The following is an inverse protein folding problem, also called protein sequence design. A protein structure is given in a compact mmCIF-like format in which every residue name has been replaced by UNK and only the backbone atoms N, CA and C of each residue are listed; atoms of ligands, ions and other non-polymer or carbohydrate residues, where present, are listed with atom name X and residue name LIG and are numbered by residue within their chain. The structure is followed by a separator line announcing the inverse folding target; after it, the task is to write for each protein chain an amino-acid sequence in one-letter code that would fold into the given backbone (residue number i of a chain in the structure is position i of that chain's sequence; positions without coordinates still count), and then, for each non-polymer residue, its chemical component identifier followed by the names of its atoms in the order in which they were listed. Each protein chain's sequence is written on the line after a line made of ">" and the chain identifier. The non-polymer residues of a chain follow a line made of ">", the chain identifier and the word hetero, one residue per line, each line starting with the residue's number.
data_IF_000516079228
#
_entry.id   IF_000516079228
#
_cell.length_a   1.000
_cell.length_b   1.000
_cell.length_c   1.000
_cell.angle_alpha   90.00
_cell.angle_beta   90.00
_cell.angle_gamma   90.00
#
_symmetry.space_group_name_H-M   'P 1'
#
loop_
_entity.id
_entity.type
_entity.pdbx_description
1 polymer ?
#
# COMPACT_ATOMS: atom_id res chain seq x y z
N UNK A 1 0.98 46.70 29.32
CA UNK A 1 0.10 45.49 29.18
C UNK A 1 0.43 45.25 27.78
N UNK A 2 1.31 44.41 27.65
CA UNK A 2 2.14 44.40 26.30
C UNK A 2 1.68 43.11 25.81
N UNK A 3 1.18 42.95 24.13
CA UNK A 3 0.02 42.51 23.73
C UNK A 3 1.65 41.47 23.41
N UNK A 4 1.40 40.39 23.28
CA UNK A 4 2.76 39.31 22.27
C UNK A 4 1.99 39.14 20.80
N UNK A 5 2.80 39.50 20.12
CA UNK A 5 2.49 39.25 18.14
C UNK A 5 3.66 37.73 18.56
N UNK A 6 2.69 36.72 17.99
CA UNK A 6 3.05 35.47 17.50
C UNK A 6 3.35 35.51 15.99
N UNK A 7 4.81 35.44 15.71
CA UNK A 7 4.69 35.21 14.05
C UNK A 7 4.93 33.83 13.85
N UNK A 8 4.00 33.50 12.98
CA UNK A 8 3.68 32.43 12.29
C UNK A 8 5.22 32.07 10.96
N UNK A 9 5.98 31.48 11.36
CA UNK A 9 6.90 31.02 10.77
C UNK A 9 6.49 29.68 9.56
N UNK A 10 5.78 30.21 8.45
CA UNK A 10 5.46 29.06 7.45
C UNK A 10 7.04 28.86 6.57
N UNK A 11 7.42 27.34 7.19
CA UNK A 11 8.08 26.61 5.66
C UNK A 11 7.39 26.06 5.23
N UNK A 12 8.21 26.61 3.69
CA UNK A 12 8.22 26.06 3.09
C UNK A 12 8.97 25.00 2.35
N UNK A 13 8.44 23.67 2.41
CA UNK A 13 9.07 22.48 2.18
C UNK A 13 8.94 22.32 0.51
N UNK A 14 10.54 22.37 0.34
CA UNK A 14 10.58 22.09 -1.19
C UNK A 14 10.76 20.34 -1.49
N UNK A 15 10.09 20.62 -2.75
CA UNK A 15 9.63 19.07 -3.38
C UNK A 15 11.19 18.61 -4.09
N UNK A 16 11.90 17.58 -2.64
CA UNK A 16 13.21 17.27 -3.21
C UNK A 16 12.97 15.83 -3.55
N UNK A 17 13.53 15.31 -4.90
CA UNK A 17 13.33 13.92 -5.34
C UNK A 17 13.69 13.32 -4.13
N UNK A 18 12.94 12.00 -4.03
CA UNK A 18 13.26 10.74 -3.19
C UNK A 18 14.98 10.62 -3.62
N UNK A 19 15.38 10.18 -2.19
CA UNK A 19 17.02 10.28 -2.00
C UNK A 19 16.91 8.28 -2.05
N UNK A 20 17.75 8.18 -2.96
CA UNK A 20 18.72 6.46 -3.07
C UNK A 20 18.85 6.18 -1.87
N UNK A 21 18.40 5.26 -0.98
CA UNK A 21 19.19 4.51 0.27
C UNK A 21 20.69 4.67 -0.17
N UNK A 22 20.86 3.63 -1.17
CA UNK A 22 22.11 3.46 -1.51
C UNK A 22 23.40 3.89 -1.85
N UNK A 23 23.24 5.58 -1.80
CA UNK A 23 23.52 6.78 -2.44
C UNK A 23 24.36 7.14 -0.85
N UNK A 24 24.06 6.94 0.59
CA UNK A 24 23.86 7.36 2.02
C UNK A 24 25.50 6.96 2.47
N UNK A 25 26.52 7.64 3.13
CA UNK A 25 27.34 7.24 3.91
C UNK A 25 27.41 7.34 5.10
N UNK A 26 28.32 6.27 6.03
CA UNK A 26 27.65 6.06 7.71
C UNK A 26 27.23 7.20 8.00
N UNK A 27 27.52 8.63 8.21
CA UNK A 27 26.98 9.70 8.31
C UNK A 27 25.63 10.41 8.43
N UNK A 28 25.24 9.73 7.67
CA UNK A 28 23.30 9.74 6.79
C UNK A 28 22.24 9.05 7.56
N UNK A 29 21.06 9.54 7.67
CA UNK A 29 20.21 8.68 7.47
C UNK A 29 19.12 9.30 6.85
N UNK A 30 17.83 8.59 6.84
CA UNK A 30 17.05 9.02 6.48
C UNK A 30 15.71 9.31 7.47
N UNK A 31 15.25 10.39 7.47
CA UNK A 31 13.97 10.82 8.25
C UNK A 31 12.49 10.20 8.08
N UNK A 32 12.01 8.92 9.27
CA UNK A 32 11.37 8.71 8.90
C UNK A 32 9.55 9.12 8.53
N UNK A 33 9.49 10.09 9.06
CA UNK A 33 8.38 11.32 9.02
C UNK A 33 8.35 11.60 7.70
N UNK A 34 9.54 12.35 6.87
CA UNK A 34 9.39 12.98 5.52
C UNK A 34 10.64 12.56 4.19
N UNK A 35 10.91 11.25 4.73
CA UNK A 35 12.02 10.80 3.43
C UNK A 35 12.98 11.64 3.08
N UNK A 36 13.38 12.84 3.92
CA UNK A 36 14.93 13.86 3.60
C UNK A 36 15.93 12.82 4.74
N UNK A 37 17.10 13.03 3.84
CA UNK A 37 18.57 13.24 4.16
C UNK A 37 19.06 13.78 5.08
N UNK A 38 19.33 13.19 6.15
CA UNK A 38 19.89 14.05 7.22
C UNK A 38 21.37 13.50 7.48
N UNK A 39 21.82 14.66 8.66
CA UNK A 39 23.67 14.29 9.36
C UNK A 39 23.27 13.56 10.16
N UNK A 40 23.63 12.08 11.06
CA UNK A 40 23.45 11.42 12.31
C UNK A 40 23.87 12.49 13.37
N UNK A 41 24.98 13.16 13.10
CA UNK A 41 25.50 14.13 14.26
C UNK A 41 25.36 15.34 14.46
N UNK A 42 24.73 15.94 13.16
CA UNK A 42 23.80 16.96 13.61
C UNK A 42 22.99 16.90 13.70
N UNK A 43 21.67 16.11 13.52
CA UNK A 43 20.38 15.51 14.28
C UNK A 43 20.35 15.14 15.85
N UNK A 44 21.11 14.68 15.97
CA UNK A 44 22.00 14.35 17.66
C UNK A 44 22.54 15.76 18.42
N UNK A 45 23.08 16.05 17.72
CA UNK A 45 23.53 17.80 18.47
C UNK A 45 22.30 18.86 18.61
N UNK A 46 21.16 18.61 18.03
CA UNK A 46 19.94 19.18 18.19
C UNK A 46 19.23 18.70 18.63
N UNK A 47 18.87 17.40 19.45
CA UNK A 47 18.18 16.39 20.08
C UNK A 47 17.30 15.67 18.58
N UNK A 48 17.53 15.97 17.71
CA UNK A 48 16.46 14.94 17.11
C UNK A 48 16.88 13.76 16.58
N UNK A 49 17.33 13.13 17.70
CA UNK A 49 17.20 11.41 17.47
C UNK A 49 16.35 10.80 18.60
N UNK A 50 16.27 10.02 18.08
CA UNK A 50 15.34 8.62 19.11
C UNK A 50 16.00 7.68 19.23
N UNK A 51 15.64 6.88 20.65
CA UNK A 51 15.89 5.53 20.06
C UNK A 51 14.52 4.71 20.91
N UNK A 52 14.18 3.54 19.67
CA UNK A 52 12.91 3.24 19.57
C UNK A 52 12.96 1.66 19.43
N UNK A 53 13.08 0.45 19.90
CA UNK A 53 12.64 -1.06 19.81
C UNK A 53 14.22 -1.40 19.57
N UNK A 54 15.34 -0.31 20.31
CA UNK A 54 16.78 -1.23 19.93
C UNK A 54 17.73 -0.31 18.68
N UNK A 55 16.38 0.16 17.72
CA UNK A 55 17.24 1.39 16.98
C UNK A 55 17.17 2.68 17.15
N UNK A 56 18.23 3.52 16.15
CA UNK A 56 18.40 4.95 16.42
C UNK A 56 17.47 5.88 15.06
N UNK A 57 16.81 6.25 15.43
CA UNK A 57 16.38 7.21 14.52
C UNK A 57 16.57 8.50 14.42
N UNK A 58 16.86 9.13 13.19
CA UNK A 58 17.12 10.44 12.95
C UNK A 58 15.65 11.34 12.38
N UNK A 59 15.63 12.48 12.66
CA UNK A 59 15.24 13.41 12.23
C UNK A 59 15.49 14.64 12.14
N UNK A 60 15.04 15.41 10.46
CA UNK A 60 15.49 16.46 9.81
C UNK A 60 14.83 18.02 10.86
N UNK A 61 13.60 17.39 11.74
CA UNK A 61 13.01 18.82 12.64
C UNK A 61 12.67 18.18 13.83
N UNK A 62 12.46 19.34 14.74
CA UNK A 62 11.73 19.01 16.08
C UNK A 62 10.27 18.75 15.88
N UNK A 63 9.54 19.11 14.54
CA UNK A 63 8.35 18.68 14.37
C UNK A 63 8.09 17.29 14.41
N UNK A 64 9.29 17.01 13.19
CA UNK A 64 9.22 15.30 13.29
C UNK A 64 9.59 14.47 14.49
N UNK A 65 10.44 14.88 15.21
CA UNK A 65 10.61 14.21 16.51
C UNK A 65 9.30 14.01 17.32
N UNK A 66 8.36 15.33 17.44
CA UNK A 66 7.05 15.44 18.12
C UNK A 66 6.21 14.56 17.14
N UNK A 67 5.79 14.08 15.66
CA UNK A 67 5.26 13.20 15.41
C UNK A 67 5.23 12.10 15.62
N UNK A 68 6.88 11.66 16.00
CA UNK A 68 7.44 10.45 15.81
C UNK A 68 7.15 10.00 18.01
N UNK A 69 7.11 11.27 18.56
CA UNK A 69 7.26 10.53 19.84
C UNK A 69 5.49 10.51 20.14
N UNK A 70 4.48 10.99 19.43
CA UNK A 70 3.22 10.99 19.30
C UNK A 70 2.65 9.45 18.88
N UNK A 71 3.45 8.82 17.87
CA UNK A 71 2.80 7.95 17.13
C UNK A 71 4.13 6.81 16.64
N UNK A 72 4.91 6.94 17.87
CA UNK A 72 6.28 5.63 17.16
C UNK A 72 6.18 4.68 15.96
N UNK A 73 5.26 4.12 16.29
CA UNK A 73 4.52 2.67 15.75
C UNK A 73 4.64 3.04 14.23
N UNK A 74 4.06 4.15 13.73
CA UNK A 74 3.83 4.63 12.59
C UNK A 74 4.67 4.68 11.23
N UNK A 75 6.31 5.19 12.43
CA UNK A 75 7.01 5.29 11.92
C UNK A 75 8.61 4.46 11.55
N UNK A 76 8.47 3.98 13.10
CA UNK A 76 9.05 2.35 13.49
C UNK A 76 9.76 1.78 12.30
N UNK A 77 8.64 1.49 11.19
CA UNK A 77 8.48 0.78 9.92
C UNK A 77 9.72 1.26 8.71
N UNK A 78 11.06 1.63 9.40
CA UNK A 78 11.91 2.33 8.41
C UNK A 78 12.96 0.65 7.80
N UNK A 79 11.82 0.17 6.50
CA UNK A 79 12.78 0.48 4.88
C UNK A 79 14.08 0.25 5.01
N UNK A 80 14.83 -0.79 5.68
CA UNK A 80 15.39 -2.32 5.42
C UNK A 80 15.32 -3.35 5.47
N UNK A 81 14.21 -3.74 4.98
CA UNK A 81 14.35 -5.56 4.97
C UNK A 81 13.26 -5.26 3.78
N UNK A 82 14.21 -5.92 2.43
CA UNK A 82 12.60 -5.90 1.54
C UNK A 82 11.84 -6.99 2.12
N UNK A 83 10.54 -6.50 2.32
CA UNK A 83 9.46 -7.68 2.78
C UNK A 83 9.33 -7.63 1.06
N UNK A 84 9.39 -9.70 1.25
CA UNK A 84 9.73 -10.15 0.19
C UNK A 84 7.61 -10.91 0.18
N UNK A 85 7.62 -10.80 -0.84
CA UNK A 85 6.03 -11.68 -1.62
C UNK A 85 6.64 -13.11 -2.57
N UNK A 86 6.02 -14.32 -1.45
CA UNK A 86 6.54 -15.49 -2.53
C UNK A 86 5.29 -15.45 -2.89
N UNK A 87 5.00 -15.64 -4.35
CA UNK A 87 3.92 -16.46 -5.39
C UNK A 87 3.67 -17.57 -4.67
N UNK A 88 2.00 -17.80 -4.40
CA UNK A 88 2.14 -19.13 -4.20
C UNK A 88 0.75 -19.72 -5.43
N UNK A 89 0.10 -18.93 -5.67
CA UNK A 89 -1.34 -19.83 -6.93
C UNK A 89 -1.21 -18.15 -7.70
N UNK A 90 -1.83 -18.52 -9.17
CA UNK A 90 -2.14 -18.00 -9.85
C UNK A 90 -3.66 -18.74 -10.38
N UNK A 91 -4.63 -17.63 -10.81
CA UNK A 91 -6.05 -17.89 -11.33
C UNK A 91 -6.44 -17.12 -12.47
N UNK A 92 -6.81 -17.94 -13.45
CA UNK A 92 -7.60 -16.99 -14.46
C UNK A 92 -8.95 -16.94 -13.57
N UNK A 93 -9.62 -15.43 -13.76
CA UNK A 93 -11.15 -14.79 -13.23
C UNK A 93 -11.67 -14.97 -14.52
N UNK A 94 -11.93 -14.07 -15.53
CA UNK A 94 -11.99 -13.69 -17.04
C UNK A 94 -11.06 -13.22 -17.76
N UNK A 95 -11.09 -13.67 -19.35
CA UNK A 95 -9.92 -13.16 -20.51
C UNK A 95 -8.58 -13.15 -19.46
N UNK A 96 -8.22 -11.83 -20.01
CA UNK A 96 -7.01 -11.89 -19.28
C UNK A 96 -6.68 -10.90 -18.11
N UNK A 97 -7.45 -11.25 -17.07
CA UNK A 97 -7.79 -10.76 -15.98
C UNK A 97 -7.28 -12.27 -14.98
N UNK A 98 -5.73 -11.70 -14.50
CA UNK A 98 -5.58 -13.02 -13.56
C UNK A 98 -5.49 -12.21 -11.88
N UNK A 99 -5.67 -12.84 -11.50
CA UNK A 99 -5.14 -13.36 -9.62
C UNK A 99 -3.99 -13.62 -9.47
N UNK A 100 -2.90 -13.16 -8.87
CA UNK A 100 -1.78 -13.68 -7.92
C UNK A 100 -1.63 -13.48 -6.32
N UNK A 101 -2.06 -14.31 -6.01
CA UNK A 101 -1.74 -14.52 -4.26
C UNK A 101 -0.24 -15.14 -3.92
N UNK A 102 0.14 -13.99 -2.93
CA UNK A 102 1.27 -13.71 -2.33
C UNK A 102 1.57 -14.08 -1.12
N UNK A 103 2.42 -15.18 0.05
CA UNK A 103 2.10 -14.80 1.45
C UNK A 103 3.70 -13.82 1.16
N UNK A 104 3.67 -13.13 2.67
CA UNK A 104 4.27 -12.00 2.57
C UNK A 104 5.46 -12.83 4.09
N UNK A 105 7.03 -12.74 4.04
CA UNK A 105 8.20 -13.35 4.25
C UNK A 105 7.72 -12.71 6.18
N UNK A 106 7.19 -11.64 6.27
CA UNK A 106 7.39 -11.02 7.47
C UNK A 106 5.76 -10.60 7.35
N UNK A 107 4.59 -11.07 8.46
CA UNK A 107 3.11 -10.51 9.44
C UNK A 107 2.94 -8.74 8.46
N UNK A 108 2.20 -9.11 7.89
CA UNK A 108 1.53 -7.86 7.17
C UNK A 108 0.01 -7.91 7.60
N UNK A 109 -0.15 -6.69 7.71
CA UNK A 109 -2.18 -5.81 8.07
C UNK A 109 -2.50 -4.77 7.10
N UNK A 110 -3.25 -4.78 6.45
CA UNK A 110 -4.22 -3.60 5.80
C UNK A 110 -5.67 -3.97 5.74
N UNK A 111 -6.28 -2.33 5.86
CA UNK A 111 -7.62 -2.41 5.67
C UNK A 111 -8.17 -2.45 3.86
N UNK A 112 -9.35 -3.37 4.20
CA UNK A 112 -9.90 -3.72 2.60
C UNK A 112 -10.11 -2.10 1.61
N UNK A 113 -9.47 -2.20 0.47
CA UNK A 113 -9.79 -0.97 -0.24
C UNK A 113 -7.97 -0.20 -1.10
N UNK A 114 -7.53 -0.78 0.11
CA UNK A 114 -5.92 -0.20 -0.01
C UNK A 114 -4.92 -0.86 -0.90
N UNK A 115 -4.22 -0.15 -1.22
CA UNK A 115 -2.97 -0.95 -2.16
C UNK A 115 -1.44 -1.11 -1.26
N UNK A 116 -0.68 -1.15 -2.75
CA UNK A 116 0.92 -1.85 -2.23
C UNK A 116 1.51 -1.17 -3.37
N UNK A 117 2.74 -0.76 -3.07
CA UNK A 117 3.64 -0.67 -3.72
C UNK A 117 4.58 -1.82 -4.21
N UNK A 118 4.71 -2.98 -5.30
CA UNK A 118 5.31 -4.04 -5.63
C UNK A 118 6.48 -3.41 -6.20
N UNK A 119 7.87 -4.19 -6.53
CA UNK A 119 8.74 -4.28 -7.45
C UNK A 119 9.20 -6.01 -7.94
N UNK A 120 9.09 -5.88 -9.45
CA UNK A 120 9.54 -7.44 -9.94
C UNK A 120 10.63 -6.78 -10.72
N UNK A 121 12.00 -6.83 -10.37
CA UNK A 121 13.15 -6.88 -11.37
C UNK A 121 13.16 -7.79 -12.33
N UNK A 122 13.20 -7.15 -13.89
CA UNK A 122 13.00 -7.62 -15.09
C UNK A 122 14.00 -7.35 -16.32
N UNK A 123 13.81 -8.16 -17.29
CA UNK A 123 15.23 -7.03 -18.22
C UNK A 123 14.25 -6.46 -19.01
N UNK A 124 15.02 -5.12 -19.73
CA UNK A 124 14.52 -4.80 -20.46
C UNK A 124 13.27 -3.54 -20.07
N UNK A 125 12.90 -2.99 -18.45
CA UNK A 125 11.80 -2.11 -18.49
C UNK A 125 11.28 -1.50 -19.61
N UNK A 126 9.96 -0.98 -19.22
CA UNK A 126 9.53 -0.44 -20.22
C UNK A 126 9.54 1.17 -19.48
N UNK A 127 8.82 2.45 -20.14
CA UNK A 127 8.64 3.43 -19.42
C UNK A 127 8.52 3.79 -17.96
N UNK A 128 7.30 2.92 -17.82
CA UNK A 128 6.65 2.88 -16.18
C UNK A 128 7.63 1.99 -15.34
N UNK A 129 8.72 1.12 -15.80
CA UNK A 129 9.72 0.72 -14.75
C UNK A 129 9.48 -0.46 -14.12
N UNK A 130 9.92 -0.67 -12.95
CA UNK A 130 9.59 -2.29 -12.62
C UNK A 130 8.86 -2.17 -11.31
N UNK A 131 8.39 -0.77 -10.98
CA UNK A 131 7.72 -0.94 -9.97
C UNK A 131 6.23 -0.75 -10.45
N UNK A 132 5.11 -1.12 -9.60
CA UNK A 132 3.85 -0.76 -9.83
C UNK A 132 2.85 -0.50 -8.91
N UNK A 133 1.70 0.00 -8.38
CA UNK A 133 0.64 -0.08 -7.26
C UNK A 133 -0.24 -1.06 -7.90
N UNK A 134 -0.53 -1.88 -6.63
CA UNK A 134 -1.88 -2.42 -6.87
C UNK A 134 -2.98 -2.54 -5.67
N UNK A 135 -3.65 -2.05 -5.99
CA UNK A 135 -4.98 -2.50 -4.88
C UNK A 135 -4.69 -3.87 -3.77
N UNK A 136 -5.03 -4.21 -2.96
CA UNK A 136 -4.76 -5.68 -2.59
C UNK A 136 -6.43 -6.17 -2.57
N UNK A 137 -6.42 -7.07 -3.50
CA UNK A 137 -7.78 -7.29 -3.97
C UNK A 137 -8.39 -8.64 -3.05
N UNK A 138 -7.58 -9.11 -1.98
CA UNK A 138 -7.76 -9.79 -0.79
C UNK A 138 -7.83 -9.19 0.42
N UNK A 139 -8.73 -10.24 1.44
CA UNK A 139 -8.75 -9.29 2.66
C UNK A 139 -8.03 -9.81 4.32
N UNK A 140 -7.53 -9.27 5.13
CA UNK A 140 -6.41 -10.25 6.18
C UNK A 140 -6.80 -11.19 6.27
N UNK A 141 -8.36 -11.97 6.57
CA UNK A 141 -8.68 -12.98 6.93
C UNK A 141 -8.31 -14.07 5.90
N UNK A 142 -7.89 -13.07 4.84
CA UNK A 142 -7.45 -14.63 3.97
C UNK A 142 -5.65 -15.49 3.78
N UNK A 143 -5.04 -14.36 4.89
CA UNK A 143 -3.62 -14.76 5.11
C UNK A 143 -3.06 -14.61 3.94
N UNK A 144 -3.23 -14.16 2.90
CA UNK A 144 -2.64 -13.95 1.57
C UNK A 144 -2.78 -12.56 1.17
N UNK A 145 -2.23 -12.04 0.26
CA UNK A 145 -2.20 -10.63 -0.53
C UNK A 145 -2.08 -10.98 -1.87
N UNK A 146 -3.41 -10.70 -2.29
CA UNK A 146 -3.97 -10.95 -4.02
C UNK A 146 -3.80 -9.61 -4.73
N UNK A 147 -3.02 -9.75 -5.71
CA UNK A 147 -2.96 -8.53 -6.74
C UNK A 147 -3.67 -9.44 -8.20
N UNK A 148 -5.02 -8.77 -8.02
CA UNK A 148 -5.74 -8.75 -9.46
C UNK A 148 -5.57 -7.88 -10.07
N UNK A 149 -5.26 -8.30 -11.82
CA UNK A 149 -4.60 -7.31 -12.52
C UNK A 149 -4.92 -8.09 -14.28
N UNK A 150 -5.41 -7.02 -15.04
CA UNK A 150 -5.40 -7.36 -16.59
C UNK A 150 -3.97 -6.86 -17.11
N UNK A 151 -3.70 -8.72 -17.58
CA UNK A 151 -2.27 -8.82 -17.93
C UNK A 151 -2.15 -8.26 -19.54
N UNK A 152 -1.29 -7.19 -19.66
CA UNK A 152 -1.26 -7.06 -21.02
C UNK A 152 0.24 -6.57 -21.46
N UNK A 153 0.35 -6.43 -22.25
CA UNK A 153 1.74 -5.89 -22.99
C UNK A 153 3.05 -4.83 -22.55
N UNK A 154 2.78 -4.71 -21.11
CA UNK A 154 3.57 -3.87 -20.56
C UNK A 154 4.41 -5.10 -19.81
N UNK A 155 5.93 -4.79 -19.53
CA UNK A 155 6.70 -5.48 -19.62
C UNK A 155 6.61 -6.23 -18.02
N UNK A 156 6.46 -5.46 -16.82
CA UNK A 156 6.02 -5.74 -15.65
C UNK A 156 5.02 -6.73 -15.79
N UNK A 157 4.04 -6.44 -15.90
CA UNK A 157 3.13 -7.44 -16.18
C UNK A 157 3.01 -8.58 -17.13
N UNK A 158 4.11 -8.86 -18.12
CA UNK A 158 4.22 -9.86 -18.87
C UNK A 158 5.39 -10.52 -18.33
N UNK A 159 5.95 -10.21 -17.45
CA UNK A 159 7.42 -10.59 -16.13
C UNK A 159 6.02 -11.23 -15.00
N UNK A 160 5.10 -10.55 -14.56
CA UNK A 160 4.32 -11.16 -13.84
C UNK A 160 3.53 -12.30 -13.78
N UNK A 161 2.97 -12.45 -15.05
CA UNK A 161 2.63 -13.25 -15.96
C UNK A 161 3.66 -15.05 -15.48
N UNK A 162 4.76 -14.41 -16.16
CA UNK A 162 5.61 -15.64 -16.49
C UNK A 162 6.39 -15.43 -15.10
N UNK A 163 6.23 -15.21 -13.84
CA UNK A 163 6.64 -15.30 -12.70
C UNK A 163 6.45 -16.88 -12.17
N UNK A 164 7.08 -18.01 -11.54
CA UNK A 164 6.47 -19.26 -11.83
C UNK A 164 6.13 -19.12 -10.22
N UNK A 165 5.18 -19.76 -9.62
CA UNK A 165 4.73 -20.04 -8.30
C UNK A 165 6.55 -20.60 -7.30
N UNK A 166 6.43 -19.60 -6.36
CA UNK A 166 7.84 -19.86 -5.24
C UNK A 166 8.66 -18.66 -6.10
N UNK A 167 8.44 -17.85 -6.72
CA UNK A 167 8.49 -16.97 -7.68
C UNK A 167 8.50 -15.74 -6.41
N UNK A 168 9.45 -14.40 -6.51
CA UNK A 168 9.74 -13.69 -5.66
C UNK A 168 9.56 -12.01 -5.68
N UNK A 169 8.39 -11.71 -5.14
CA UNK A 169 8.37 -9.80 -5.27
C UNK A 169 8.85 -9.18 -4.40
N UNK A 170 9.39 -7.96 -4.37
CA UNK A 170 9.46 -6.51 -3.57
C UNK A 170 8.35 -6.08 -3.32
N UNK A 171 7.68 -5.90 -1.92
CA UNK A 171 7.16 -5.31 -1.72
C UNK A 171 7.98 -3.83 -0.92
N UNK A 172 7.61 -2.91 -1.94
CA UNK A 172 8.56 -1.20 -1.89
C UNK A 172 7.71 -0.63 -0.98
N UNK A 173 6.31 -0.76 -0.88
CA UNK A 173 5.65 0.33 -0.01
C UNK A 173 4.41 -0.81 0.93
N UNK A 174 4.19 -0.38 2.14
CA UNK A 174 3.64 -0.67 2.63
C UNK A 174 2.11 -0.41 2.21
N UNK A 175 1.16 -1.58 2.85
CA UNK A 175 -0.58 -0.82 2.62
C UNK A 175 -0.78 0.63 2.82
N UNK A 176 -1.07 1.01 1.80
CA UNK A 176 -1.30 2.84 2.25
C UNK A 176 -2.65 3.13 1.29
N UNK A 177 -3.26 4.07 1.62
CA UNK A 177 -4.23 4.90 0.86
C UNK A 177 -5.81 4.79 2.11
N UNK A 178 -6.89 5.75 1.72
CA UNK A 178 -7.74 6.11 2.14
C UNK A 178 -8.96 5.60 1.84
N UNK A 179 -8.71 4.92 0.12
CA UNK A 179 -10.08 4.24 -0.30
C UNK A 179 -10.69 3.45 0.42
N UNK A 180 -11.04 3.39 1.36
CA UNK A 180 -11.42 1.79 2.52
C UNK A 180 -13.30 2.62 2.77
N UNK A 181 -13.81 1.56 3.16
CA UNK A 181 -15.28 1.28 3.61
C UNK A 181 -15.24 2.78 4.51
N UNK A 182 -16.55 3.24 4.13
CA UNK A 182 -16.50 4.59 4.88
C UNK A 182 -18.06 4.13 5.61
N UNK A 183 -18.28 4.54 6.95
CA UNK A 183 -19.57 3.91 7.52
C UNK A 183 -20.73 5.33 7.23
N UNK A 184 -21.78 4.26 6.89
CA UNK A 184 -22.99 6.05 6.30
C UNK A 184 -24.38 4.96 7.28
N UNK A 185 -25.03 5.93 7.47
CA UNK A 185 -26.38 5.44 7.91
C UNK A 185 -27.51 5.51 6.83
N UNK A 186 -27.10 5.90 5.94
CA UNK A 186 -27.52 5.82 4.24
C UNK A 186 -26.88 4.83 3.41
N UNK A 187 -27.85 3.82 2.79
CA UNK A 187 -27.03 2.89 1.73
C UNK A 187 -26.18 3.66 0.80
N UNK A 188 -24.80 2.78 0.74
CA UNK A 188 -23.62 3.29 -0.30
C UNK A 188 -23.79 2.79 -1.72
N UNK A 189 -23.22 3.59 -2.76
CA UNK A 189 -23.10 3.16 -4.27
C UNK A 189 -22.10 3.09 -4.60
N UNK A 190 -21.58 2.15 -4.76
CA UNK A 190 -20.26 1.82 -5.47
C UNK A 190 -20.64 1.61 -7.26
N UNK A 191 -19.25 2.47 -7.86
CA UNK A 191 -19.60 1.86 -9.13
C UNK A 191 -18.22 1.29 -9.58
N UNK A 192 -18.22 0.55 -10.66
CA UNK A 192 -16.71 -0.34 -10.70
C UNK A 192 -16.84 -0.42 -12.13
N UNK A 193 -16.03 -0.13 -12.77
CA UNK A 193 -15.66 -0.92 -14.34
C UNK A 193 -14.03 -1.45 -14.47
N UNK A 194 -14.50 -2.10 -15.26
CA UNK A 194 -13.15 -3.66 -15.36
C UNK A 194 -12.13 -4.08 -14.10
N UNK A 195 -11.14 -3.66 -13.97
CA UNK A 195 -10.12 -4.18 -13.06
C UNK A 195 -10.26 -2.88 -11.76
N UNK A 196 -11.14 -2.07 -11.72
CA UNK A 196 -11.09 -1.12 -10.91
C UNK A 196 -12.32 -1.65 -10.00
N UNK A 197 -12.65 -2.37 -10.16
CA UNK A 197 -13.48 -3.71 -8.94
C UNK A 197 -12.62 -4.08 -7.91
N UNK A 198 -11.58 -4.22 -8.05
CA UNK A 198 -10.27 -4.62 -7.29
C UNK A 198 -10.92 -4.17 -5.37
N UNK A 199 -10.70 -2.71 -5.35
CA UNK A 199 -10.96 -2.31 -3.99
C UNK A 199 -12.43 -2.51 -3.08
N UNK A 200 -13.50 -3.14 -4.33
CA UNK A 200 -14.57 -3.15 -3.61
C UNK A 200 -14.83 -4.98 -3.27
N UNK A 201 -14.33 -5.07 -4.38
CA UNK A 201 -13.92 -6.57 -3.90
C UNK A 201 -13.80 -7.22 -2.33
N UNK A 202 -12.03 -6.19 -2.63
CA UNK A 202 -11.96 -6.78 -1.01
C UNK A 202 -12.72 -6.02 0.14
N UNK A 203 -13.57 -4.80 -0.29
CA UNK A 203 -14.23 -4.04 0.92
C UNK A 203 -15.72 -5.38 1.35
N UNK A 204 -16.00 -5.09 0.33
CA UNK A 204 -17.56 -6.22 0.23
C UNK A 204 -16.95 -7.72 0.98
N UNK A 205 -15.68 -8.39 0.78
CA UNK A 205 -15.32 -9.62 1.05
C UNK A 205 -15.19 -9.74 2.59
N UNK A 206 -14.23 -8.62 2.91
CA UNK A 206 -14.02 -8.31 4.40
C UNK A 206 -15.41 -8.30 4.98
N UNK A 207 -16.25 -7.53 4.80
CA UNK A 207 -17.87 -7.04 5.30
C UNK A 207 -18.71 -8.32 5.35
N UNK A 208 -18.72 -9.40 4.35
CA UNK A 208 -19.50 -10.27 4.35
C UNK A 208 -18.37 -11.51 5.19
N UNK A 209 -17.25 -11.79 5.72
CA UNK A 209 -16.71 -12.54 6.47
C UNK A 209 -17.05 -11.85 8.20
N UNK A 210 -17.10 -10.77 8.31
CA UNK A 210 -17.71 -10.23 9.24
C UNK A 210 -18.84 -10.55 9.70
N UNK A 211 -20.04 -10.51 9.19
CA UNK A 211 -21.23 -10.20 9.30
C UNK A 211 -21.97 -8.86 9.43
N UNK A 212 -21.30 -8.34 9.25
CA UNK A 212 -21.59 -6.82 9.39
C UNK A 212 -22.86 -6.71 8.01
N UNK A 213 -23.89 -5.66 8.82
CA UNK A 213 -25.00 -5.40 7.47
C UNK A 213 -23.83 -4.82 6.10
N UNK A 214 -24.88 -5.00 5.44
CA UNK A 214 -23.97 -4.69 3.70
C UNK A 214 -25.25 -3.98 3.06
N UNK A 215 -25.12 -2.49 3.61
CA UNK A 215 -26.44 -1.61 2.61
C UNK A 215 -25.33 -1.05 1.84
N UNK A 216 -25.44 -1.80 0.86
CA UNK A 216 -24.15 -1.34 -0.24
C UNK A 216 -25.46 -1.85 -2.17
N UNK A 217 -25.27 -1.42 -2.96
CA UNK A 217 -25.76 -1.41 -4.23
C UNK A 217 -24.46 -1.35 -4.98
N UNK A 218 -23.88 -2.52 -5.46
CA UNK A 218 -22.56 -2.08 -6.47
C UNK A 218 -23.39 -2.57 -8.08
N UNK A 219 -22.53 -1.08 -8.99
CA UNK A 219 -22.83 -1.14 -10.07
C UNK A 219 -21.49 -1.37 -10.84
N UNK A 220 -21.59 -2.46 -11.34
CA UNK A 220 -20.44 -3.38 -12.33
C UNK A 220 -20.64 -3.54 -13.53
N UNK A 221 -19.92 -2.49 -14.27
CA UNK A 221 -19.59 -2.87 -15.87
C UNK A 221 -18.05 -3.46 -16.04
N UNK A 222 -18.49 -3.76 -17.50
CA UNK A 222 -16.94 -4.65 -18.16
C UNK A 222 -17.27 -4.62 -19.46
N UNK A 223 -16.37 -5.14 -20.33
CA UNK A 223 -16.27 -4.87 -21.82
C UNK A 223 -17.53 -6.57 -22.64
N UNK A 224 -17.15 -7.04 -21.49
CA UNK A 224 -18.14 -8.97 -21.88
C UNK A 224 -18.58 -9.21 -20.41
N UNK A 225 -19.77 -9.66 -20.47
CA UNK A 225 -20.47 -10.51 -19.65
C UNK A 225 -19.80 -11.54 -18.76
N UNK A 226 -18.52 -11.89 -19.05
CA UNK A 226 -17.01 -12.20 -18.21
C UNK A 226 -16.99 -11.67 -17.72
N UNK A 227 -17.22 -10.97 -16.28
CA UNK A 227 -16.53 -10.12 -15.32
C UNK A 227 -15.54 -11.20 -13.82
N UNK A 228 -14.40 -10.79 -13.55
CA UNK A 228 -13.58 -11.52 -12.40
C UNK A 228 -14.69 -10.96 -11.45
N UNK A 229 -14.75 -11.98 -10.60
CA UNK A 229 -14.90 -11.68 -9.27
C UNK A 229 -17.05 -12.11 -9.34
N UNK A 230 -17.31 -12.38 -10.29
CA UNK A 230 -18.89 -12.50 -10.76
C UNK A 230 -19.44 -13.21 -10.09
N UNK A 231 -18.72 -14.95 -9.81
CA UNK A 231 -19.85 -15.54 -8.65
C UNK A 231 -19.81 -15.28 -7.60
N UNK A 232 -18.52 -15.02 -7.05
CA UNK A 232 -18.55 -14.48 -5.48
C UNK A 232 -19.36 -13.08 -5.03
N UNK A 233 -19.62 -12.47 -6.15
CA UNK A 233 -20.70 -11.20 -5.91
C UNK A 233 -22.06 -11.65 -6.27
N UNK A 234 -22.70 -12.35 -6.72
CA UNK A 234 -23.23 -13.43 -7.04
C UNK A 234 -23.89 -14.34 -5.65
N UNK A 235 -22.98 -14.87 -5.17
CA UNK A 235 -23.07 -15.25 -3.89
C UNK A 235 -23.35 -14.07 -2.61
N UNK A 236 -22.61 -13.05 -2.57
CA UNK A 236 -22.94 -12.17 -1.79
C UNK A 236 -24.06 -11.14 -1.93
N UNK A 237 -24.61 -11.15 -2.59
CA UNK A 237 -25.72 -10.97 -3.12
C UNK A 237 -26.94 -11.96 -2.68
N UNK A 238 -27.23 -12.58 -3.45
CA UNK A 238 -28.06 -13.25 -2.59
C UNK A 238 -27.71 -13.67 -0.55
N UNK A 239 -26.58 -13.65 -0.14
CA UNK A 239 -26.62 -13.60 1.13
C UNK A 239 -27.03 -12.25 1.76
N UNK A 240 -26.66 -11.17 1.44
CA UNK A 240 -27.52 -10.04 1.66
C UNK A 240 -27.98 -9.08 0.55
N UNK A 241 -29.52 -9.69 0.24
CA UNK A 241 -30.81 -8.77 -0.69
C UNK A 241 -30.85 -7.54 -0.63
#
# INVERSE_FOLDING_TARGET
>A
MNGHDHEHHHHHHGDAPAVDPATLDDTQAICPVTGDVVVKAEAEALGHSRQHDGQAYYFCCATCVQLFDKNPEKYTHQTHSSDTLTLTSKENLADNVWAFRFEADTPISWTPGQFIRVELPHDNPDNEGTKRWFTISSTPHDGYIQITTRVTDTTFKQALSALPVGGRINLVEQPDGDFVWQESEKPLVFIAGGIGITPFYSMLKARGHSGQPVSATLIYNGRTDELPFKVEFEEASRRHP
#
